data_IF_285095639921
#
_entry.id   IF_285095639921
#
_cell.length_a   1.000
_cell.length_b   1.000
_cell.length_c   1.000
_cell.angle_alpha   90.00
_cell.angle_beta   90.00
_cell.angle_gamma   90.00
#
_symmetry.space_group_name_H-M   'P 1'
#
loop_
_entity.id
_entity.type
_entity.pdbx_description
1 polymer ?
#
# COMPACT_ATOMS: atom_id res chain seq x y z
N UNK A 1 10.25 21.55 2.97
CA UNK A 1 8.97 21.29 2.38
C UNK A 1 8.40 19.95 2.89
N UNK A 2 7.58 19.94 3.81
CA UNK A 2 7.41 18.56 4.33
C UNK A 2 6.93 17.89 3.17
N UNK A 3 7.32 16.42 3.20
CA UNK A 3 7.16 15.11 2.09
C UNK A 3 5.36 15.00 2.05
N UNK A 4 4.69 15.44 1.43
CA UNK A 4 3.21 14.91 0.57
C UNK A 4 2.80 14.02 1.20
N UNK A 5 3.48 12.93 1.48
CA UNK A 5 3.34 11.54 1.87
C UNK A 5 3.18 11.40 3.45
N UNK A 6 3.99 11.99 3.70
CA UNK A 6 4.36 12.04 5.19
C UNK A 6 3.18 13.06 6.21
N UNK A 7 2.78 14.09 5.28
CA UNK A 7 1.81 15.05 6.09
C UNK A 7 0.29 13.83 5.36
N UNK A 8 0.15 13.56 4.35
CA UNK A 8 -0.98 12.95 4.19
C UNK A 8 -1.55 11.56 5.09
N UNK A 9 -0.39 10.99 5.67
CA UNK A 9 -0.34 9.70 6.57
C UNK A 9 -0.62 10.40 8.05
N UNK A 10 -1.12 11.76 8.02
CA UNK A 10 -2.00 12.13 9.34
C UNK A 10 -3.26 11.77 8.97
N UNK A 11 -4.12 11.32 8.07
CA UNK A 11 -5.43 10.78 7.76
C UNK A 11 -5.42 9.32 7.90
N UNK A 12 -6.56 9.20 8.78
CA UNK A 12 -6.43 7.22 9.21
C UNK A 12 -6.90 6.51 8.07
N UNK A 13 -7.53 6.51 7.23
CA UNK A 13 -6.88 5.65 6.42
C UNK A 13 -5.71 5.22 5.56
N UNK A 14 -5.69 6.38 5.18
CA UNK A 14 -4.24 7.09 4.18
C UNK A 14 -3.02 5.81 5.44
N UNK A 15 -3.28 6.40 6.61
CA UNK A 15 -1.89 5.78 7.37
C UNK A 15 -2.22 4.55 7.41
N UNK A 16 -3.13 4.01 7.93
CA UNK A 16 -3.46 2.43 7.84
C UNK A 16 -3.30 1.57 6.77
N UNK A 17 -3.54 2.20 5.46
CA UNK A 17 -2.78 1.59 4.14
C UNK A 17 -1.29 1.67 3.92
N UNK A 18 -0.43 2.84 4.23
CA UNK A 18 0.89 2.11 4.51
C UNK A 18 1.48 1.65 5.57
N UNK A 19 1.00 1.74 6.79
CA UNK A 19 1.45 0.15 7.86
C UNK A 19 1.02 -1.07 7.26
N UNK A 20 0.00 -1.34 6.25
CA UNK A 20 -0.89 -2.40 5.76
C UNK A 20 1.14 -2.62 4.29
N UNK A 21 1.51 -1.45 4.04
CA UNK A 21 2.23 -1.92 3.30
C UNK A 21 3.88 -1.96 3.60
N UNK A 22 3.79 -1.20 4.62
CA UNK A 22 5.76 -1.04 5.48
C UNK A 22 5.82 -1.70 6.55
N UNK A 23 4.66 -3.24 7.36
CA UNK A 23 5.06 -3.65 8.55
C UNK A 23 6.01 -4.19 8.50
N UNK A 24 6.76 -3.69 9.70
CA UNK A 24 7.92 -4.70 10.26
C UNK A 24 7.99 -5.44 11.55
N UNK A 25 9.15 -6.04 11.84
CA UNK A 25 9.27 -6.75 12.71
C UNK A 25 8.95 -8.19 12.61
N UNK A 26 9.32 -8.71 13.80
CA UNK A 26 8.72 -10.31 14.14
C UNK A 26 7.66 -11.13 13.50
N UNK A 27 7.27 -12.01 13.38
CA UNK A 27 6.29 -12.56 12.82
C UNK A 27 6.24 -13.89 13.51
N UNK A 28 5.35 -13.93 14.54
CA UNK A 28 5.13 -15.29 15.17
C UNK A 28 4.34 -16.27 14.55
N UNK A 29 3.70 -15.81 13.74
CA UNK A 29 2.50 -17.36 13.03
C UNK A 29 3.23 -17.42 11.57
N UNK A 30 4.09 -17.05 10.99
CA UNK A 30 4.51 -17.01 9.38
C UNK A 30 4.59 -18.45 9.06
N UNK A 31 5.26 -19.24 10.54
CA UNK A 31 5.28 -20.61 10.16
C UNK A 31 3.98 -21.66 9.67
N UNK A 32 2.81 -20.95 9.73
CA UNK A 32 1.68 -21.16 8.94
C UNK A 32 1.65 -21.02 7.45
N UNK A 33 2.00 -20.16 7.18
CA UNK A 33 2.33 -19.90 5.33
C UNK A 33 2.72 -21.25 4.47
N UNK A 34 3.57 -21.86 5.65
CA UNK A 34 4.37 -23.41 5.00
C UNK A 34 3.79 -24.35 4.78
N UNK A 35 2.46 -24.48 5.61
CA UNK A 35 1.05 -25.69 5.39
C UNK A 35 0.38 -25.40 3.76
N UNK A 36 0.59 -23.64 2.92
CA UNK A 36 -0.58 -23.87 1.69
C UNK A 36 0.09 -23.24 0.50
N UNK A 37 0.03 -23.15 -0.10
CA UNK A 37 -0.17 -22.91 -1.45
C UNK A 37 0.82 -24.09 -2.21
N UNK A 38 0.77 -25.15 -1.97
CA UNK A 38 1.95 -26.26 -2.49
C UNK A 38 0.88 -26.56 -4.05
N UNK A 39 0.14 -26.81 -3.99
CA UNK A 39 -0.59 -26.49 -5.66
C UNK A 39 -0.52 -25.51 -6.69
N UNK A 40 -0.05 -24.00 -5.86
CA UNK A 40 -0.25 -23.21 -7.09
C UNK A 40 1.14 -22.80 -7.91
N UNK A 41 0.79 -22.36 -9.16
CA UNK A 41 1.71 -22.04 -9.70
C UNK A 41 3.10 -21.50 -9.51
N UNK A 42 2.70 -20.42 -8.47
CA UNK A 42 4.38 -19.41 -8.45
C UNK A 42 4.18 -19.59 -6.86
N UNK A 43 4.70 -20.62 -6.41
CA UNK A 43 4.78 -20.90 -4.46
C UNK A 43 5.66 -19.61 -4.25
N UNK A 44 6.53 -19.13 -4.47
CA UNK A 44 7.72 -18.14 -4.37
C UNK A 44 6.86 -17.08 -3.62
N UNK A 45 6.14 -16.45 -5.06
CA UNK A 45 5.20 -14.84 -4.79
C UNK A 45 4.18 -15.59 -4.17
N UNK A 46 3.45 -16.92 -3.89
CA UNK A 46 2.70 -17.00 -2.68
C UNK A 46 3.38 -16.48 -1.48
N UNK A 47 4.31 -17.19 -0.73
CA UNK A 47 4.84 -17.03 -0.04
C UNK A 47 5.40 -15.82 0.47
N UNK A 48 5.78 -15.00 -0.33
CA UNK A 48 6.14 -13.68 0.16
C UNK A 48 4.55 -13.14 0.45
N UNK A 49 3.65 -13.23 -0.03
CA UNK A 49 2.29 -12.63 -0.16
C UNK A 49 1.77 -13.15 1.42
N UNK A 50 2.16 -14.47 1.40
CA UNK A 50 1.57 -14.77 2.71
C UNK A 50 2.23 -14.65 4.07
N UNK A 51 3.55 -14.34 3.83
CA UNK A 51 4.37 -13.60 5.32
C UNK A 51 3.58 -12.33 5.39
N UNK A 52 3.62 -11.68 4.37
CA UNK A 52 3.25 -10.47 4.23
C UNK A 52 1.55 -10.06 5.00
N UNK A 53 0.71 -10.96 4.77
CA UNK A 53 -0.69 -11.38 5.05
C UNK A 53 -0.16 -11.84 6.65
N UNK A 54 0.01 -12.05 7.28
CA UNK A 54 0.10 -13.36 8.75
C UNK A 54 0.56 -11.82 9.84
N UNK A 55 1.59 -10.94 8.92
CA UNK A 55 2.14 -9.65 10.12
C UNK A 55 0.80 -8.72 10.12
N UNK A 56 0.22 -8.51 8.80
CA UNK A 56 -1.04 -7.95 8.58
C UNK A 56 -2.24 -8.64 9.70
N UNK A 57 -2.17 -9.16 9.98
CA UNK A 57 -3.78 -9.86 10.46
C UNK A 57 -3.87 -9.68 11.98
N UNK A 58 -2.37 -9.81 12.16
CA UNK A 58 -1.86 -9.45 13.96
C UNK A 58 -2.13 -7.47 14.09
N UNK A 59 -1.40 -7.36 13.32
CA UNK A 59 -1.61 -5.77 12.81
C UNK A 59 -3.27 -5.88 12.70
N UNK A 60 -4.27 -5.71 11.77
CA UNK A 60 -5.46 -5.35 11.67
C UNK A 60 -6.45 -5.61 13.06
N UNK A 61 -5.91 -6.78 14.13
CA UNK A 61 -6.66 -7.23 14.98
C UNK A 61 -5.92 -6.03 16.29
N UNK A 62 -4.72 -6.24 16.22
CA UNK A 62 -4.10 -4.68 17.02
C UNK A 62 -4.96 -3.19 17.10
N UNK A 63 -4.85 -2.91 15.36
CA UNK A 63 -5.67 -1.79 15.89
C UNK A 63 -7.06 -1.78 16.12
N UNK A 64 -8.02 -2.72 15.74
CA UNK A 64 -9.11 -3.17 16.47
C UNK A 64 -9.55 -2.91 17.79
N UNK A 65 -8.67 -3.46 18.51
CA UNK A 65 -8.67 -3.49 20.07
C UNK A 65 -8.22 -1.92 20.21
N UNK A 66 -7.35 -1.53 20.02
CA UNK A 66 -7.14 0.16 20.46
C UNK A 66 -7.91 0.89 19.96
N UNK A 67 -8.68 0.91 18.52
CA UNK A 67 -9.41 1.85 18.28
C UNK A 67 -10.73 1.78 18.22
N UNK A 68 -10.94 0.37 19.14
CA UNK A 68 -12.65 -0.15 19.44
C UNK A 68 -13.03 -0.70 17.93
N UNK A 69 -13.90 -1.57 18.75
CA UNK A 69 -14.97 -2.56 17.68
C UNK A 69 -15.89 -1.65 16.50
N UNK A 70 -16.01 -0.66 16.77
CA UNK A 70 -16.90 0.48 15.35
C UNK A 70 -16.32 0.43 14.52
N UNK A 71 -14.82 0.21 14.13
CA UNK A 71 -13.80 0.62 13.21
C UNK A 71 -13.66 -1.18 12.68
N UNK A 72 -13.61 -1.99 13.29
CA UNK A 72 -13.70 -3.22 12.85
C UNK A 72 -14.53 -3.90 11.19
N UNK A 73 -15.36 -3.46 10.72
CA UNK A 73 -16.21 -3.33 9.66
C UNK A 73 -14.84 -2.53 8.22
N UNK A 74 -14.66 -1.83 8.67
CA UNK A 74 -13.30 -1.04 7.55
C UNK A 74 -12.45 -1.31 7.89
N UNK A 75 -11.75 -2.37 9.16
CA UNK A 75 -10.24 -2.48 9.53
C UNK A 75 -10.33 -3.96 8.46
N UNK A 76 -11.37 -4.53 8.10
CA UNK A 76 -11.38 -6.12 7.79
C UNK A 76 -11.50 -5.88 6.28
N UNK A 77 -12.64 -4.84 6.17
CA UNK A 77 -12.83 -4.48 4.41
C UNK A 77 -11.90 -4.05 3.97
N UNK A 78 -11.08 -3.07 4.64
CA UNK A 78 -9.67 -2.33 3.68
C UNK A 78 -8.27 -3.66 3.70
N UNK A 79 -8.27 -4.38 4.60
CA UNK A 79 -7.57 -5.27 5.02
C UNK A 79 -7.95 -6.53 3.63
N UNK A 80 -8.92 -6.97 3.42
CA UNK A 80 -9.67 -7.66 2.26
C UNK A 80 -8.98 -6.77 0.79
N UNK A 81 -9.60 -5.50 0.71
CA UNK A 81 -8.84 -4.98 -0.21
C UNK A 81 -7.51 -4.94 -0.46
N UNK A 82 -6.78 -4.53 0.65
CA UNK A 82 -5.48 -4.66 0.20
C UNK A 82 -4.54 -6.05 0.26
N UNK A 83 -5.43 -7.31 0.69
CA UNK A 83 -4.78 -8.40 -0.02
C UNK A 83 -4.85 -8.98 -1.44
N UNK A 84 -6.31 -8.32 -1.80
CA UNK A 84 -6.76 -8.89 -3.35
C UNK A 84 -6.10 -8.05 -4.39
N UNK A 85 -5.70 -6.33 -4.06
CA UNK A 85 -4.88 -5.78 -4.72
C UNK A 85 -3.26 -6.22 -4.87
N UNK A 86 -2.61 -6.99 -4.17
CA UNK A 86 -1.37 -6.81 -4.01
C UNK A 86 -1.34 -8.72 -5.02
N UNK A 87 -2.41 -9.40 -4.62
CA UNK A 87 -2.56 -10.67 -5.63
C UNK A 87 -2.82 -10.16 -6.69
N UNK A 88 -3.62 -9.45 -7.32
CA UNK A 88 -3.85 -8.72 -8.64
C UNK A 88 -2.53 -8.02 -8.90
N UNK A 89 -1.24 -7.50 -8.63
CA UNK A 89 -0.80 -6.36 -9.07
C UNK A 89 0.45 -7.58 -8.66
N UNK A 90 0.88 -8.79 -8.01
CA UNK A 90 2.03 -9.61 -8.23
C UNK A 90 1.78 -11.09 -9.61
N UNK A 91 0.06 -10.98 -9.70
CA UNK A 91 -0.33 -12.14 -10.58
C UNK A 91 -0.56 -11.55 -11.76
N UNK A 92 -0.19 -10.41 -12.42
CA UNK A 92 -1.14 -9.78 -13.63
C UNK A 92 -0.77 -10.72 -14.74
N UNK A 93 -0.03 -11.13 -14.93
CA UNK A 93 -0.03 -12.27 -16.14
C UNK A 93 -0.50 -13.98 -16.11
N UNK A 94 -1.46 -14.17 -15.01
CA UNK A 94 -2.09 -15.19 -14.82
C UNK A 94 -3.63 -15.05 -15.00
N UNK A 95 -4.10 -16.40 -15.05
CA UNK A 95 -5.77 -16.30 -15.41
C UNK A 95 -6.41 -16.20 -14.28
N UNK A 96 -7.49 -15.65 -14.31
CA UNK A 96 -8.58 -15.22 -12.75
C UNK A 96 -8.92 -16.60 -11.84
N UNK A 97 -8.65 -17.83 -12.47
CA UNK A 97 -8.45 -19.27 -11.97
C UNK A 97 -7.48 -19.24 -11.15
N UNK A 98 -6.47 -19.02 -11.17
CA UNK A 98 -5.29 -19.38 -10.19
C UNK A 98 -4.97 -18.00 -9.27
N UNK A 99 -5.28 -16.68 -9.85
CA UNK A 99 -5.90 -15.20 -8.71
C UNK A 99 -6.72 -16.15 -7.69
N UNK A 100 -7.86 -16.62 -7.94
CA UNK A 100 -8.67 -16.69 -6.70
C UNK A 100 -8.12 -17.70 -6.21
N UNK A 101 -7.73 -18.98 -6.93
CA UNK A 101 -6.85 -20.00 -6.00
C UNK A 101 -6.29 -19.62 -5.02
N UNK A 102 -4.96 -18.64 -5.70
CA UNK A 102 -4.13 -17.54 -4.63
C UNK A 102 -5.16 -16.90 -3.09
N UNK A 103 -6.02 -16.08 -3.45
CA UNK A 103 -6.64 -15.66 -2.59
C UNK A 103 -7.49 -16.59 -1.61
N UNK A 104 -8.00 -18.10 -1.96
CA UNK A 104 -8.63 -18.91 -1.21
C UNK A 104 -7.12 -19.78 -0.20
N UNK A 105 -6.49 -19.59 -1.14
CA UNK A 105 -5.37 -20.34 -0.11
C UNK A 105 -4.68 -19.07 0.97
N UNK A 106 -4.78 -17.94 0.44
CA UNK A 106 -4.79 -16.84 1.68
C UNK A 106 -5.76 -16.74 2.60
N UNK A 107 -6.85 -16.93 2.23
CA UNK A 107 -7.99 -17.28 3.21
C UNK A 107 -7.64 -18.30 4.19
N UNK A 108 -7.33 -19.49 3.79
CA UNK A 108 -7.23 -20.55 4.69
C UNK A 108 -6.61 -19.96 6.03
N UNK A 109 -5.40 -19.56 5.51
CA UNK A 109 -3.90 -18.94 6.27
C UNK A 109 -4.63 -18.29 7.30
N UNK A 110 -5.47 -17.30 6.91
CA UNK A 110 -6.17 -16.08 7.81
C UNK A 110 -7.18 -16.94 9.03
N UNK A 111 -7.91 -17.91 8.61
CA UNK A 111 -8.67 -18.79 9.11
C UNK A 111 -7.95 -19.44 10.53
N UNK A 112 -6.94 -20.06 9.80
CA UNK A 112 -5.94 -20.71 10.70
C UNK A 112 -5.23 -19.80 12.04
N UNK A 113 -4.98 -18.62 11.32
CA UNK A 113 -4.46 -17.43 12.23
C UNK A 113 -5.19 -17.18 13.37
N UNK A 114 -6.63 -16.82 12.81
CA UNK A 114 -7.84 -16.35 13.99
C UNK A 114 -7.97 -17.06 15.32
N UNK A 115 -7.84 -18.47 14.02
CA UNK A 115 -7.79 -19.65 15.51
C UNK A 115 -6.84 -19.68 16.61
N UNK A 116 -5.75 -19.57 16.02
CA UNK A 116 -4.07 -19.43 17.04
C UNK A 116 -4.38 -18.09 17.79
N UNK A 117 -4.96 -17.07 17.12
CA UNK A 117 -5.24 -16.17 18.25
C UNK A 117 -6.32 -16.42 18.98
N UNK A 118 -7.14 -16.63 18.63
CA UNK A 118 -7.94 -17.20 19.92
C UNK A 118 -7.88 -17.67 20.98
N UNK A 119 -6.75 -18.88 20.59
CA UNK A 119 -6.24 -19.76 21.33
C UNK A 119 -5.28 -19.12 22.25
N UNK A 120 -4.66 -17.44 22.06
CA UNK A 120 -4.00 -16.56 23.07
C UNK A 120 -4.91 -15.72 23.68
N UNK A 121 -6.33 -15.95 23.56
CA UNK A 121 -7.33 -14.86 24.26
C UNK A 121 -7.66 -13.78 23.67
N UNK A 122 -7.35 -13.73 22.65
CA UNK A 122 -7.84 -12.63 21.63
C UNK A 122 -9.43 -12.82 21.58
N UNK A 123 -9.82 -12.00 21.78
CA UNK A 123 -11.41 -11.85 21.36
C UNK A 123 -12.21 -12.22 20.09
N UNK A 124 -13.40 -12.87 20.09
CA UNK A 124 -13.75 -13.26 18.67
C UNK A 124 -14.28 -11.91 18.21
N UNK A 125 -14.60 -10.55 18.67
CA UNK A 125 -15.15 -9.35 18.75
C UNK A 125 -14.09 -8.38 17.76
N UNK A 126 -12.85 -8.90 18.43
CA UNK A 126 -11.46 -7.88 17.21
C UNK A 126 -11.06 -8.88 16.09
N UNK A 127 -11.36 -10.28 16.04
CA UNK A 127 -10.91 -10.67 14.80
C UNK A 127 -11.95 -10.45 13.32
N UNK A 128 -11.50 -10.07 12.30
CA UNK A 128 -12.01 -9.83 11.12
C UNK A 128 -12.63 -11.42 10.86
N UNK A 129 -13.98 -11.15 10.53
CA UNK A 129 -14.49 -12.87 9.71
C UNK A 129 -13.61 -13.08 8.82
N UNK A 130 -13.67 -14.04 8.15
CA UNK A 130 -13.09 -14.79 6.59
C UNK A 130 -14.51 -15.38 6.65
N UNK A 131 -15.27 -15.95 7.09
CA UNK A 131 -16.69 -17.04 6.16
C UNK A 131 -17.13 -15.79 5.31
N UNK A 132 -17.27 -14.56 5.48
CA UNK A 132 -17.63 -13.62 4.68
C UNK A 132 -17.30 -13.58 3.49
N UNK A 133 -16.26 -13.97 3.47
CA UNK A 133 -15.38 -13.80 1.92
C UNK A 133 -15.47 -14.46 1.07
N UNK A 134 -16.68 -14.20 0.00
CA UNK A 134 -16.93 -15.37 -1.07
C UNK A 134 -16.31 -15.10 -2.63
N UNK A 135 -15.69 -15.88 -2.67
CA UNK A 135 -14.76 -16.33 -4.23
C UNK A 135 -15.93 -16.33 -5.50
N UNK A 136 -15.87 -16.01 -6.13
CA UNK A 136 -14.81 -14.76 -6.94
C UNK A 136 -15.35 -13.13 -6.62
N UNK A 137 -14.30 -12.51 -6.29
CA UNK A 137 -14.12 -11.15 -5.61
C UNK A 137 -14.10 -9.99 -6.49
N UNK A 138 -15.09 -9.57 -6.45
CA UNK A 138 -15.04 -7.91 -7.62
C UNK A 138 -14.50 -6.99 -7.17
N UNK A 139 -12.94 -7.00 -7.74
CA UNK A 139 -12.22 -5.82 -7.24
C UNK A 139 -12.62 -4.56 -7.58
N UNK A 140 -13.39 -4.64 -8.64
CA UNK A 140 -14.13 -3.08 -8.53
C UNK A 140 -14.98 -2.91 -7.51
N UNK A 141 -15.99 -3.55 -7.33
CA UNK A 141 -17.25 -3.38 -6.19
C UNK A 141 -15.95 -3.16 -4.68
N UNK A 142 -14.94 -3.90 -4.24
CA UNK A 142 -14.02 -3.65 -3.47
C UNK A 142 -13.26 -2.09 -3.86
N UNK A 143 -12.90 -2.25 -4.52
CA UNK A 143 -12.13 -0.55 -4.87
C UNK A 143 -13.39 0.50 -4.70
N UNK A 144 -14.48 0.78 -5.05
CA UNK A 144 -15.55 1.45 -4.88
C UNK A 144 -15.80 1.63 -3.70
N UNK A 145 -15.77 0.49 -2.81
CA UNK A 145 -16.33 0.48 -1.32
C UNK A 145 -15.24 0.84 -0.56
N UNK A 146 -13.80 0.74 -0.69
CA UNK A 146 -12.68 1.67 -0.27
C UNK A 146 -12.85 2.87 -0.09
N UNK A 147 -12.95 3.10 -1.86
CA UNK A 147 -12.61 4.90 -2.03
C UNK A 147 -13.90 5.03 -1.08
N UNK A 148 -15.36 4.87 -1.03
CA UNK A 148 -16.33 5.33 -0.40
C UNK A 148 -16.03 5.41 1.18
N UNK A 149 -15.48 4.50 1.87
CA UNK A 149 -14.68 3.93 3.13
C UNK A 149 -14.21 4.95 3.52
N UNK A 150 -13.35 5.08 2.83
CA UNK A 150 -11.86 5.90 3.04
C UNK A 150 -12.17 7.47 2.54
N UNK A 151 -13.21 7.90 2.40
CA UNK A 151 -13.67 9.71 2.35
C UNK A 151 -14.26 9.64 3.44
N UNK A 152 -15.33 8.73 4.29
CA UNK A 152 -15.92 9.02 5.21
C UNK A 152 -15.34 8.73 6.35
N UNK A 153 -14.35 7.76 6.30
CA UNK A 153 -13.26 7.84 7.48
C UNK A 153 -12.31 9.25 7.77
N UNK A 154 -11.93 10.11 6.62
CA UNK A 154 -10.93 10.96 6.31
C UNK A 154 -11.66 12.09 6.78
N UNK A 155 -13.04 12.38 6.76
CA UNK A 155 -13.44 13.42 6.21
C UNK A 155 -13.56 14.47 7.94
N UNK A 156 -13.89 14.20 8.74
CA UNK A 156 -13.73 14.82 9.52
C UNK A 156 -12.30 15.59 9.87
N UNK A 157 -11.25 14.42 9.96
CA UNK A 157 -9.72 14.77 9.91
C UNK A 157 -9.79 16.06 8.61
N UNK A 158 -10.36 15.56 7.37
CA UNK A 158 -10.00 17.19 6.51
C UNK A 158 -11.16 18.34 6.78
N UNK A 159 -12.04 17.85 7.12
CA UNK A 159 -12.70 19.12 7.64
C UNK A 159 -12.05 19.86 8.94
N UNK A 160 -11.98 19.38 9.52
CA UNK A 160 -10.61 20.55 11.06
C UNK A 160 -9.34 21.11 10.10
N UNK A 161 -8.98 20.12 9.03
CA UNK A 161 -7.50 20.80 8.39
C UNK A 161 -7.66 21.87 7.62
N UNK A 162 -8.90 21.79 6.95
CA UNK A 162 -8.81 22.87 5.74
C UNK A 162 -10.40 23.59 6.38
N UNK A 163 -11.03 23.81 6.99
CA UNK A 163 -11.12 24.92 7.89
C UNK A 163 -10.99 25.16 9.22
N UNK A 164 -9.89 25.21 9.77
CA UNK A 164 -9.70 25.65 10.92
C UNK A 164 -8.71 26.50 10.58
N UNK A 165 -8.32 27.48 11.30
CA UNK A 165 -7.62 29.05 10.81
C UNK A 165 -5.56 28.49 10.70
N UNK A 166 -5.70 27.58 11.05
CA UNK A 166 -4.10 26.41 11.73
C UNK A 166 -3.59 25.92 9.60
N UNK A 167 -3.32 26.98 8.97
CA UNK A 167 -2.75 26.74 7.55
C UNK A 167 -1.96 25.90 7.78
N UNK A 168 -1.32 25.22 8.47
CA UNK A 168 0.00 23.74 7.61
C UNK A 168 -0.95 23.30 7.08
N UNK A 169 0.19 22.79 5.78
CA UNK A 169 0.00 22.20 4.98
C UNK A 169 -1.48 21.91 4.26
N UNK A 170 -2.27 22.81 4.43
CA UNK A 170 -3.23 23.00 3.84
C UNK A 170 -3.66 22.74 2.24
N UNK A 171 -2.78 23.09 1.18
CA UNK A 171 -2.92 23.18 -0.04
C UNK A 171 -3.01 21.53 0.04
N UNK A 172 -2.17 20.42 0.34
CA UNK A 172 -1.99 19.36 0.57
C UNK A 172 -3.16 18.44 0.89
N UNK A 173 -3.74 18.50 2.05
CA UNK A 173 -4.85 18.12 2.11
C UNK A 173 -6.28 18.60 0.87
N UNK A 174 -6.29 19.76 0.76
CA UNK A 174 -6.96 20.52 0.11
C UNK A 174 -7.05 19.92 -1.98
N UNK A 175 -5.62 19.14 -1.66
CA UNK A 175 -5.74 18.60 -3.06
C UNK A 175 -6.20 17.21 -3.40
N UNK A 176 -5.76 16.42 -1.87
CA UNK A 176 -5.83 15.18 -1.61
C UNK A 176 -7.65 14.67 -1.68
N UNK A 177 -8.54 15.86 -1.12
CA UNK A 177 -10.01 16.21 -0.88
C UNK A 177 -10.74 16.59 -2.04
N UNK A 178 -10.03 17.04 -3.17
CA UNK A 178 -10.55 17.58 -4.36
C UNK A 178 -10.36 16.26 -4.78
N UNK A 179 -9.16 15.55 -4.94
CA UNK A 179 -9.36 14.24 -5.41
C UNK A 179 -10.31 13.41 -5.32
N UNK A 180 -10.67 13.49 -3.99
CA UNK A 180 -11.43 12.37 -3.54
C UNK A 180 -12.99 12.41 -3.36
N UNK A 181 -13.41 13.82 -3.26
CA UNK A 181 -14.55 14.43 -2.90
C UNK A 181 -15.99 13.28 -4.08
N UNK A 182 -15.62 13.17 -4.97
CA UNK A 182 -16.46 12.46 -5.65
C UNK A 182 -17.09 10.69 -5.73
N UNK A 183 -16.12 10.28 -4.42
CA UNK A 183 -16.34 9.20 -3.88
C UNK A 183 -17.64 9.25 -2.61
N UNK A 184 -17.98 10.75 -2.64
CA UNK A 184 -19.42 10.82 -2.21
C UNK A 184 -20.36 10.85 -2.83
N UNK A 185 -20.45 10.97 -3.97
CA UNK A 185 -21.56 10.58 -5.27
C UNK A 185 -22.07 9.21 -4.73
N UNK A 186 -21.18 8.32 -4.72
CA UNK A 186 -21.53 6.86 -4.64
C UNK A 186 -21.85 6.85 -3.34
N UNK A 187 -21.46 7.72 -2.19
CA UNK A 187 -22.15 7.34 -1.22
C UNK A 187 -23.20 7.60 -1.05
N UNK A 188 -23.40 8.94 -1.75
CA UNK A 188 -24.49 9.45 -1.68
C UNK A 188 -25.99 8.73 -2.20
N UNK A 189 -25.78 7.70 -3.59
CA UNK A 189 -26.55 7.00 -4.14
C UNK A 189 -26.62 5.51 -3.68
N UNK A 190 -25.46 5.14 -2.69
CA UNK A 190 -25.60 3.72 -2.18
C UNK A 190 -25.83 3.38 -0.19
N UNK A 191 -25.46 4.82 -0.01
CA UNK A 191 -25.59 4.71 1.70
C UNK A 191 -27.07 5.73 1.70
N UNK A 192 -27.24 6.92 1.25
CA UNK A 192 -27.98 7.97 1.95
C UNK A 192 -29.57 8.35 1.14
N UNK A 193 -29.25 8.13 -0.57
CA UNK A 193 -30.73 8.30 -1.34
C UNK A 193 -31.96 6.93 -0.77
N UNK A 194 -32.91 7.58 -0.43
CA UNK A 194 -34.02 6.60 -0.21
C UNK A 194 -34.41 5.80 -1.10
N UNK A 195 -34.53 4.64 -0.27
CA UNK A 195 -34.67 3.03 -0.98
C UNK A 195 -33.37 2.73 -1.46
N UNK A 196 -32.53 3.07 -1.44
CA UNK A 196 -30.76 2.88 -1.68
C UNK A 196 -30.77 1.12 -0.64
N UNK A 197 -30.71 0.65 -1.67
CA UNK A 197 -29.65 -0.98 -0.99
C UNK A 197 -28.43 -0.70 -0.29
N UNK A 198 -28.78 -0.56 0.98
CA UNK A 198 -27.70 -0.23 1.71
C UNK A 198 -26.85 -1.62 2.49
N UNK A 199 -26.84 -2.67 1.72
CA UNK A 199 -26.11 -3.64 1.74
C UNK A 199 -24.55 -3.64 1.61
N UNK A 200 -24.40 -3.14 0.27
CA UNK A 200 -23.06 -2.32 -0.04
C UNK A 200 -22.55 -1.06 0.70
N UNK A 201 -23.37 -0.70 1.73
CA UNK A 201 -22.82 0.55 2.13
C UNK A 201 -21.41 0.52 3.62
N UNK A 202 -20.33 1.41 3.38
CA UNK A 202 -19.72 0.87 3.94
C UNK A 202 -19.67 1.64 5.48
N UNK A 203 -19.69 0.78 6.76
CA UNK A 203 -20.44 1.07 7.94
C UNK A 203 -20.22 2.43 8.37
N UNK A 204 -18.90 3.52 7.95
CA UNK A 204 -18.30 4.86 8.26
C UNK A 204 -19.36 5.62 7.45
N UNK A 205 -19.96 5.39 6.33
CA UNK A 205 -20.72 6.16 5.41
C UNK A 205 -21.85 6.30 5.75
N UNK A 206 -22.76 5.31 6.72
CA UNK A 206 -24.07 5.47 7.05
C UNK A 206 -24.79 6.73 7.25
N UNK A 207 -24.10 7.92 7.57
CA UNK A 207 -24.82 9.20 8.53
C UNK A 207 -24.01 10.10 7.23
N UNK A 208 -25.01 10.90 7.22
CA UNK A 208 -24.84 12.22 5.76
C UNK A 208 -24.68 13.36 6.61
N UNK A 209 -23.85 13.45 7.18
CA UNK A 209 -22.52 14.24 7.85
C UNK A 209 -21.57 13.89 6.69
N UNK A 210 -21.14 13.86 5.77
CA UNK A 210 -20.07 13.67 5.15
C UNK A 210 -20.20 14.23 3.83
N UNK A 211 -21.12 15.08 3.41
CA UNK A 211 -21.30 16.10 2.20
C UNK A 211 -20.33 17.20 2.22
N UNK A 212 -19.40 16.77 1.12
CA UNK A 212 -18.50 17.78 0.74
C UNK A 212 -18.99 19.26 0.61
N UNK A 213 -19.71 20.27 0.42
CA UNK A 213 -20.30 21.43 0.64
C UNK A 213 -19.68 21.50 2.09
N UNK A 214 -20.08 20.97 3.24
CA UNK A 214 -19.93 21.27 4.70
C UNK A 214 -18.23 21.67 4.58
N UNK A 215 -17.03 21.43 3.70
CA UNK A 215 -15.66 21.83 3.73
C UNK A 215 -15.81 23.01 2.98
N UNK A 216 -16.29 22.70 1.87
CA UNK A 216 -16.16 23.62 0.58
C UNK A 216 -16.54 25.19 1.03
N UNK A 217 -17.76 25.25 2.19
CA UNK A 217 -18.62 26.51 2.14
C UNK A 217 -17.92 26.99 3.50
N UNK A 218 -16.61 26.48 4.20
CA UNK A 218 -16.29 27.19 5.23
C UNK A 218 -14.69 26.85 5.13
N UNK A 219 -14.04 26.61 3.69
CA UNK A 219 -13.22 26.48 3.59
C UNK A 219 -12.03 28.00 3.80
N UNK A 220 -11.30 27.83 4.65
CA UNK A 220 -10.41 28.68 5.06
C UNK A 220 -8.90 28.34 4.72
N UNK A 221 -8.09 28.66 3.45
CA UNK A 221 -7.11 27.78 3.31
C UNK A 221 -6.41 29.54 2.30
N UNK A 222 -5.37 29.83 3.30
CA UNK A 222 -4.84 31.21 2.22
C UNK A 222 -3.92 30.73 0.41
N UNK A 223 -3.68 29.21 0.13
CA UNK A 223 -3.15 29.00 -1.08
C UNK A 223 -3.80 27.81 -1.61
N UNK A 224 -5.32 28.33 -2.17
CA UNK A 224 -5.67 26.99 -2.35
C UNK A 224 -4.91 26.72 -4.18
N UNK A 225 -4.40 26.17 -4.88
CA UNK A 225 -4.06 25.87 -5.56
C UNK A 225 -4.80 26.39 -6.55
N UNK A 226 -4.39 27.67 -7.77
CA UNK A 226 -5.21 27.58 -8.60
C UNK A 226 -4.89 26.50 -9.18
N UNK A 227 -6.43 25.70 -9.58
CA UNK A 227 -6.96 24.80 -10.81
C UNK A 227 -5.33 24.83 -11.89
N UNK A 228 -4.44 24.14 -11.87
CA UNK A 228 -3.24 24.29 -12.91
C UNK A 228 -4.00 23.75 -13.91
N UNK A 229 -4.14 24.67 -15.23
CA UNK A 229 -4.87 24.52 -16.36
C UNK A 229 -4.06 23.47 -16.56
N UNK A 230 -5.02 22.45 -17.15
CA UNK A 230 -4.20 21.05 -17.66
C UNK A 230 -2.91 20.94 -18.12
N UNK A 231 -1.83 20.84 -17.52
CA UNK A 231 -0.81 20.52 -17.88
C UNK A 231 -0.44 20.56 -19.40
N UNK A 232 -0.10 21.44 -20.41
CA UNK A 232 -0.05 21.59 -21.83
C UNK A 232 0.44 20.25 -22.55
N UNK A 233 -0.93 19.56 -22.61
CA UNK A 233 -0.73 18.02 -23.29
C UNK A 233 1.10 18.41 -23.94
N UNK A 234 2.06 17.80 -23.96
CA UNK A 234 2.97 17.56 -24.53
C UNK A 234 2.77 16.77 -25.77
N UNK A 235 3.23 17.69 -26.68
CA UNK A 235 2.59 17.06 -28.46
C UNK A 235 3.06 15.41 -28.02
N UNK A 236 2.51 14.38 -28.82
CA UNK A 236 3.32 13.17 -28.45
C UNK A 236 4.77 12.71 -29.16
N UNK A 237 5.22 13.37 -30.20
CA UNK A 237 6.36 13.50 -30.96
C UNK A 237 7.26 14.51 -29.78
N UNK A 238 7.22 15.23 -28.75
CA UNK A 238 8.27 15.39 -27.51
C UNK A 238 8.17 14.65 -26.70
N UNK A 239 7.36 13.62 -25.63
CA UNK A 239 7.62 12.75 -25.44
C UNK A 239 8.39 11.36 -26.04
N UNK A 240 7.58 10.97 -27.37
CA UNK A 240 8.49 10.19 -28.11
C UNK A 240 10.16 10.35 -28.06
N UNK A 241 10.30 11.73 -28.54
CA UNK A 241 11.94 12.36 -28.22
C UNK A 241 12.82 11.90 -26.99
N UNK A 242 12.19 12.21 -25.59
CA UNK A 242 12.39 12.03 -24.92
C UNK A 242 12.85 10.89 -23.98
N UNK A 243 11.65 10.05 -24.80
CA UNK A 243 11.76 8.49 -24.71
C UNK A 243 12.72 7.92 -25.54
N UNK A 244 12.92 7.78 -26.59
CA UNK A 244 14.03 7.42 -27.33
C UNK A 244 15.72 7.72 -26.56
N UNK A 245 15.86 9.25 -26.11
CA UNK A 245 17.13 9.47 -25.42
C UNK A 245 16.69 8.92 -24.34
N UNK A 246 16.04 8.97 -23.28
CA UNK A 246 16.26 7.89 -22.46
C UNK A 246 16.75 6.31 -22.52
N UNK A 247 15.64 5.63 -23.48
CA UNK A 247 16.32 4.63 -23.96
C UNK A 247 17.65 4.50 -24.50
N UNK A 248 17.83 5.48 -25.24
CA UNK A 248 19.51 5.41 -25.93
C UNK A 248 20.28 5.41 -24.98
N UNK A 249 20.16 6.42 -23.88
CA UNK A 249 20.82 6.72 -22.68
C UNK A 249 21.28 5.07 -21.56
N UNK A 250 20.00 4.54 -21.53
CA UNK A 250 19.61 3.21 -20.93
C UNK A 250 20.54 1.87 -21.37
N UNK A 251 20.08 2.10 -22.32
CA UNK A 251 21.18 1.05 -23.62
C UNK A 251 22.58 1.40 -23.70
N UNK A 252 23.61 2.74 -23.58
CA UNK A 252 24.62 2.92 -23.25
C UNK A 252 24.79 2.56 -21.57
N UNK A 253 24.16 3.06 -20.59
CA UNK A 253 24.96 2.49 -19.57
C UNK A 253 24.24 0.93 -19.29
N UNK A 254 23.55 0.32 -19.86
CA UNK A 254 23.52 -1.28 -19.80
C UNK A 254 25.01 -2.00 -20.37
N UNK A 255 25.09 -1.34 -21.39
CA UNK A 255 26.69 -1.70 -22.33
C UNK A 255 27.53 -1.53 -21.43
N UNK A 256 27.59 -0.43 -21.01
CA UNK A 256 29.17 -0.01 -20.04
C UNK A 256 28.88 -0.51 -18.85
N UNK A 257 27.70 -1.58 -18.19
CA UNK A 257 28.07 -2.44 -17.15
C UNK A 257 28.19 -3.52 -17.57
N UNK A 258 28.17 -4.32 -18.88
CA UNK A 258 27.40 -5.43 -19.31
C UNK A 258 29.10 -5.52 -19.34
N UNK A 259 29.85 -4.91 -19.75
CA UNK A 259 31.48 -5.30 -19.88
C UNK A 259 32.22 -6.00 -18.40
N UNK A 260 31.86 -7.11 -18.69
CA UNK A 260 32.24 -8.39 -17.40
C UNK A 260 33.70 -8.64 -17.13
N UNK A 261 34.80 -7.88 -17.67
CA UNK A 261 35.79 -8.31 -17.88
C UNK A 261 36.73 -6.98 -17.17
N UNK A 262 37.09 -7.72 -16.05
CA UNK A 262 38.80 -6.78 -15.45
C UNK A 262 39.49 -6.57 -16.12
N UNK A 263 39.29 -5.20 -16.84
CA UNK A 263 40.86 -4.96 -17.37
C UNK A 263 42.02 -4.36 -16.79
N UNK A 264 43.08 -4.88 -16.94
CA UNK A 264 44.46 -4.19 -16.60
C UNK A 264 44.77 -2.72 -16.17
N UNK A 265 43.78 -1.44 -17.04
CA UNK A 265 43.84 -0.48 -17.07
C UNK A 265 42.86 -0.28 -15.45
N UNK A 266 41.64 -1.14 -14.77
CA UNK A 266 41.34 -0.53 -14.02
C UNK A 266 41.98 -0.13 -12.85
N UNK A 267 42.11 1.09 -12.28
CA UNK A 267 42.36 1.80 -11.32
C UNK A 267 42.50 0.67 -9.59
N UNK A 268 41.18 -0.20 -9.46
CA UNK A 268 41.16 -0.86 -8.59
C UNK A 268 42.12 -2.25 -8.57
N UNK A 269 42.45 -2.56 -9.83
CA UNK A 269 43.22 -3.59 -9.81
C UNK A 269 44.47 -3.17 -9.52
N UNK A 270 45.18 -2.08 -10.57
CA UNK A 270 46.15 -1.60 -9.32
C UNK A 270 46.45 -1.44 -7.71
N UNK A 271 45.93 -0.91 -7.30
CA UNK A 271 45.79 -0.77 -5.68
C UNK A 271 45.62 -2.22 -4.93
N UNK A 272 44.81 -3.60 -5.53
CA UNK A 272 44.85 -4.88 -5.31
C UNK A 272 46.19 -5.25 -5.53
N UNK A 273 47.20 -5.01 -6.41
CA UNK A 273 48.29 -5.66 -6.48
C UNK A 273 49.33 -5.38 -6.06
N UNK A 274 49.03 -3.56 -6.09
CA UNK A 274 50.15 -3.00 -4.64
C UNK A 274 50.28 -3.35 -3.30
N UNK A 275 48.68 -3.59 -2.80
CA UNK A 275 48.49 -3.87 -1.48
C UNK A 275 49.05 -5.93 -1.11
N UNK A 276 48.74 -6.61 -2.24
CA UNK A 276 49.27 -7.78 -2.30
C UNK A 276 50.88 -7.61 -2.24
N UNK A 277 51.93 -7.26 -3.05
CA UNK A 277 52.86 -6.99 -2.96
C UNK A 277 53.50 -6.32 -1.31
N UNK A 278 52.55 -5.64 -1.22
CA UNK A 278 53.20 -4.86 0.16
C UNK A 278 52.88 -5.96 1.31
N UNK A 279 51.68 -6.54 1.21
CA UNK A 279 51.64 -7.58 2.35
C UNK A 279 52.18 -8.74 2.48
N UNK A 280 52.60 -8.79 1.41
CA UNK A 280 54.06 -10.01 0.87
C UNK A 280 55.29 -10.27 1.59
N UNK A 281 55.68 -8.25 1.57
CA UNK A 281 57.02 -8.36 2.01
C UNK A 281 57.18 -7.49 3.24
N UNK A 282 55.63 -7.04 4.27
CA UNK A 282 55.46 -7.22 5.40
C UNK A 282 55.60 -8.49 6.42
N UNK A 283 55.01 -9.91 5.62
CA UNK A 283 55.18 -10.76 5.68
C UNK A 283 56.02 -11.38 6.13
N UNK A 284 56.76 -11.27 4.75
CA UNK A 284 58.47 -11.77 5.14
C UNK A 284 59.03 -10.73 6.19
N UNK A 285 59.05 -9.56 6.36
CA UNK A 285 59.56 -8.79 7.27
C UNK A 285 59.70 -9.05 8.66
N UNK A 286 58.29 -9.51 9.28
CA UNK A 286 58.07 -9.96 10.13
C UNK A 286 58.26 -11.44 10.69
N UNK A 287 58.37 -12.01 9.55
CA UNK A 287 58.90 -13.54 10.17
C UNK A 287 60.37 -14.21 9.58
N UNK A 288 61.20 -12.55 8.77
CA UNK A 288 62.39 -13.39 9.23
C UNK A 288 63.38 -12.24 10.13
N UNK A 289 62.51 -12.00 11.62
CA UNK A 289 63.35 -11.60 12.67
C UNK A 289 62.95 -12.68 13.98
#
# INVERSE_FOLDING_TARGET
>A
MADESTVLNELPSLNFDYQLDNISGKCDNCISCYNYGSKLYNKFSFQLLCHRLVKNIEYTHSTIYLNGEQLKQKRCDDFIYWMVNNVNKVNVKTGQNEINNIIQELINVWRDINVKLGNTGVKPSELCDVSRIKLPLNFNDLNKKKMMSDYCQNFNTLYTKLTNHNKLNCNIYYNYFTKTKNAYDDVFEKCLKPNADISNCPYLCKDNNYNPERILTKLDCDKIPVKEKPKKVVPEEECNKEKDTLRYQLQQALVAASNPVFNYSDPRIVFLILFTFWGILLTFFFLYK
#
